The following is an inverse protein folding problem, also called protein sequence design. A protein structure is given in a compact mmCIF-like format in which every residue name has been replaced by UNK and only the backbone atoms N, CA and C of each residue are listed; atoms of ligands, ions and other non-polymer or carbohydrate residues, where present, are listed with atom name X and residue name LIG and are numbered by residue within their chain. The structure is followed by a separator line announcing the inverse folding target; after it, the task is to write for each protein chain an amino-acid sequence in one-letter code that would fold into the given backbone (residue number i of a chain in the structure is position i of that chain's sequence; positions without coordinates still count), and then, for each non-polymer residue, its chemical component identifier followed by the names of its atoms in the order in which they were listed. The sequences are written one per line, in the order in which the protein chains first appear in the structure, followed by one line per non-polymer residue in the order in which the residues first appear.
data_IF_592144694294
#
_entry.id   IF_592144694294
#
_cell.length_a   1.000
_cell.length_b   1.000
_cell.length_c   1.000
_cell.angle_alpha   90.00
_cell.angle_beta   90.00
_cell.angle_gamma   90.00
#
_symmetry.space_group_name_H-M   'P 1'
#
loop_
_entity.id
_entity.type
_entity.pdbx_description
1 polymer ?
#
# COMPACT_ATOMS: atom_id res chain seq x y z
N UNK A 1 3.38 14.51 8.68
CA UNK A 1 3.57 14.74 7.57
C UNK A 1 1.87 13.51 6.92
N UNK A 2 0.91 14.58 6.49
CA UNK A 2 0.11 13.78 5.91
C UNK A 2 0.14 13.10 4.56
N UNK A 3 1.01 13.36 3.64
CA UNK A 3 1.51 12.92 2.71
C UNK A 3 2.19 11.46 2.99
N UNK A 4 2.55 11.70 4.25
CA UNK A 4 3.64 10.15 3.93
C UNK A 4 2.49 9.28 4.46
N UNK A 5 1.22 9.60 5.29
CA UNK A 5 0.15 8.78 5.57
C UNK A 5 -0.39 8.00 4.41
N UNK A 6 -0.63 8.85 3.65
CA UNK A 6 -1.60 8.33 2.59
C UNK A 6 -0.67 8.06 1.15
N UNK A 7 0.85 8.45 1.19
CA UNK A 7 1.63 7.68 0.37
C UNK A 7 1.84 5.61 1.21
N UNK A 8 2.06 5.78 2.60
CA UNK A 8 2.14 4.35 3.20
C UNK A 8 0.98 3.75 3.25
N UNK A 9 -0.87 4.49 2.94
CA UNK A 9 -1.72 3.16 2.48
C UNK A 9 -1.95 3.48 1.53
N UNK A 10 -1.25 3.39 0.79
CA UNK A 10 -1.17 3.63 -0.97
C UNK A 10 0.08 2.35 -1.88
N UNK A 11 0.87 2.23 -0.77
CA UNK A 11 2.43 1.36 -1.41
C UNK A 11 2.66 0.24 -1.07
N UNK A 12 1.75 0.17 0.76
CA UNK A 12 1.91 -1.21 0.99
C UNK A 12 3.08 -1.42 1.81
N UNK A 13 4.22 -0.64 1.91
CA UNK A 13 5.71 -0.57 2.73
C UNK A 13 5.24 -0.58 3.92
N UNK A 14 6.58 -0.81 5.08
CA UNK A 14 6.50 -0.90 6.89
C UNK A 14 7.09 0.07 6.74
N UNK A 15 6.70 1.03 7.65
CA UNK A 15 7.58 2.52 8.54
C UNK A 15 8.60 2.42 8.45
N UNK A 16 8.97 1.53 8.65
CA UNK A 16 10.83 1.52 9.06
C UNK A 16 11.55 1.02 7.73
N UNK A 17 10.59 0.86 6.50
CA UNK A 17 10.95 0.59 4.92
C UNK A 17 10.72 2.40 4.47
N UNK A 18 9.47 3.07 4.72
CA UNK A 18 9.06 4.22 4.17
C UNK A 18 10.69 5.74 4.73
N UNK A 19 10.96 5.33 5.88
CA UNK A 19 11.45 5.94 7.05
C UNK A 19 13.05 6.44 6.59
N UNK A 20 13.45 5.31 5.36
CA UNK A 20 14.94 5.16 5.08
C UNK A 20 15.24 5.51 3.55
N UNK A 21 14.06 5.62 3.04
CA UNK A 21 13.70 5.92 1.51
C UNK A 21 14.28 7.27 1.06
N UNK A 22 14.91 7.12 0.20
CA UNK A 22 15.85 8.68 -0.16
C UNK A 22 15.57 8.91 -1.05
N UNK A 23 15.91 10.39 -1.99
CA UNK A 23 15.33 10.22 -3.28
C UNK A 23 15.66 9.58 -4.32
N UNK A 24 16.82 9.29 -4.69
CA UNK A 24 17.41 8.08 -5.57
C UNK A 24 16.95 7.12 -5.30
N UNK A 25 16.41 6.58 -4.56
CA UNK A 25 15.79 5.24 -4.61
C UNK A 25 14.00 5.47 -5.34
N UNK A 26 13.55 6.67 -5.72
CA UNK A 26 12.18 6.68 -5.96
C UNK A 26 12.21 7.35 -7.93
N UNK A 27 11.31 6.49 -8.49
CA UNK A 27 11.13 7.29 -9.59
C UNK A 27 9.87 7.25 -10.05
N UNK A 28 9.98 8.35 -10.82
CA UNK A 28 8.02 8.40 -11.13
C UNK A 28 8.07 8.10 -12.14
N UNK A 29 6.42 7.82 -12.66
CA UNK A 29 6.03 7.68 -13.99
C UNK A 29 4.50 7.71 -13.91
N UNK A 30 3.70 8.39 -14.68
CA UNK A 30 2.56 7.85 -15.58
C UNK A 30 1.89 6.31 -15.67
N UNK A 31 1.03 6.10 -15.30
CA UNK A 31 -0.16 5.23 -16.01
C UNK A 31 -0.55 5.47 -17.15
N UNK A 32 -0.24 4.86 -18.31
CA UNK A 32 -1.07 4.95 -19.71
C UNK A 32 -1.49 3.48 -19.79
N UNK A 33 -2.05 3.70 -20.54
CA UNK A 33 -3.13 2.36 -21.57
C UNK A 33 -3.66 1.35 -20.17
N UNK A 34 -4.66 2.05 -19.35
CA UNK A 34 -5.19 1.35 -18.94
C UNK A 34 -6.54 1.24 -18.91
N UNK A 35 -6.98 -0.46 -19.34
CA UNK A 35 -8.65 0.07 -19.79
C UNK A 35 -9.50 0.69 -18.15
N UNK A 36 -8.92 0.41 -17.10
CA UNK A 36 -9.86 1.62 -16.13
C UNK A 36 -9.62 3.33 -16.21
N UNK A 37 -10.18 3.95 -17.35
CA UNK A 37 -10.02 4.78 -17.15
C UNK A 37 -9.67 6.25 -16.15
N UNK A 38 -10.20 5.70 -14.57
CA UNK A 38 -9.73 6.37 -14.15
C UNK A 38 -8.64 6.34 -13.25
N UNK A 39 -7.28 5.49 -13.81
CA UNK A 39 -5.97 5.27 -13.77
C UNK A 39 -5.17 5.73 -14.66
N UNK A 40 -5.50 6.32 -15.47
CA UNK A 40 -5.23 6.85 -16.79
C UNK A 40 -4.35 8.77 -16.04
N UNK A 41 -3.32 8.93 -16.27
CA UNK A 41 -2.59 9.94 -15.86
C UNK A 41 -2.47 9.83 -14.80
N UNK A 42 -2.66 8.89 -14.05
CA UNK A 42 -2.56 8.70 -12.60
C UNK A 42 -0.52 8.67 -12.09
N UNK A 43 -0.32 9.51 -11.27
CA UNK A 43 1.16 9.98 -11.48
C UNK A 43 1.55 8.61 -9.90
N UNK A 44 2.27 7.61 -10.05
CA UNK A 44 2.57 6.55 -9.33
C UNK A 44 4.26 6.43 -9.35
N UNK A 45 4.82 5.82 -8.64
CA UNK A 45 5.98 5.70 -8.45
C UNK A 45 6.68 4.61 -8.04
N UNK A 46 7.70 3.81 -8.32
CA UNK A 46 8.39 2.67 -8.19
C UNK A 46 9.66 3.22 -7.08
N UNK A 47 9.86 2.49 -6.03
CA UNK A 47 10.80 2.57 -4.87
C UNK A 47 11.47 1.39 -4.54
N UNK A 48 12.83 1.84 -4.69
CA UNK A 48 13.54 0.69 -4.33
C UNK A 48 13.96 0.36 -2.63
N UNK A 49 13.81 -0.61 -2.08
CA UNK A 49 13.28 -0.76 -0.45
C UNK A 49 15.28 -0.95 -0.50
N UNK A 50 15.89 -0.54 0.34
CA UNK A 50 17.04 -0.68 0.95
C UNK A 50 17.37 -2.22 1.70
N UNK A 51 18.57 -2.96 1.15
CA UNK A 51 19.04 -4.01 1.62
C UNK A 51 18.86 -4.46 2.87
N UNK A 52 19.39 -3.26 3.72
CA UNK A 52 19.59 -3.12 5.23
C UNK A 52 18.01 -3.33 5.89
N UNK A 53 17.04 -3.52 5.33
CA UNK A 53 15.49 -3.91 5.88
C UNK A 53 15.10 -4.86 6.12
N UNK A 54 14.25 -5.68 6.86
CA UNK A 54 13.87 -6.91 7.12
C UNK A 54 13.67 -8.07 6.24
N UNK A 55 13.28 -7.38 5.05
CA UNK A 55 12.35 -8.06 4.17
C UNK A 55 13.69 -7.90 2.76
N UNK A 56 14.69 -7.38 2.78
CA UNK A 56 15.92 -7.32 2.08
C UNK A 56 15.43 -6.20 0.83
N UNK A 57 16.03 -5.82 -0.55
CA UNK A 57 15.98 -5.24 -1.00
C UNK A 57 14.93 -5.86 -2.25
N UNK A 58 13.86 -4.97 -2.74
CA UNK A 58 13.04 -5.24 -3.38
C UNK A 58 12.35 -3.75 -4.27
N UNK A 59 11.66 -3.84 -4.98
CA UNK A 59 11.41 -2.43 -5.90
C UNK A 59 9.61 -2.95 -5.27
N UNK A 60 8.71 -1.76 -5.28
CA UNK A 60 7.51 -1.37 -4.56
C UNK A 60 7.12 -0.30 -5.80
N UNK A 61 5.73 -1.27 -5.69
CA UNK A 61 5.24 -0.13 -6.81
C UNK A 61 4.29 0.47 -5.78
N UNK A 62 3.98 1.92 -5.79
CA UNK A 62 3.17 2.59 -4.99
C UNK A 62 2.29 3.87 -6.00
N UNK A 63 0.56 3.06 -5.52
CA UNK A 63 0.15 4.34 -6.27
C UNK A 63 -0.21 5.48 -5.93
N UNK A 64 0.54 6.07 -4.78
CA UNK A 64 0.47 7.41 -3.93
C UNK A 64 1.41 7.50 -4.84
N UNK A 65 1.84 8.28 -5.84
CA UNK A 65 2.87 8.83 -6.18
C UNK A 65 3.10 10.80 -6.10
N UNK A 66 1.68 10.60 -6.53
CA UNK A 66 1.06 12.23 -6.15
C UNK A 66 1.68 13.02 -4.86
N UNK A 67 1.43 11.95 -3.72
CA UNK A 67 1.94 11.93 -2.41
C UNK A 67 3.28 12.12 -1.99
N UNK A 68 3.87 11.63 -2.64
CA UNK A 68 5.38 11.90 -2.65
C UNK A 68 6.27 13.08 -3.66
N UNK A 69 5.65 13.24 -4.85
CA UNK A 69 5.49 14.30 -6.06
C UNK A 69 5.08 15.46 -5.09
N UNK A 70 4.49 15.78 -4.13
CA UNK A 70 4.43 17.11 -3.73
C UNK A 70 5.21 17.39 -2.41
N UNK A 71 5.44 16.12 -1.57
CA UNK A 71 6.56 16.30 -0.62
C UNK A 71 8.12 16.57 -1.38
N UNK A 72 8.47 15.95 -2.91
CA UNK A 72 9.58 16.11 -3.04
C UNK A 72 9.81 17.68 -3.90
N UNK A 73 8.43 18.07 -4.40
CA UNK A 73 8.60 19.52 -4.79
C UNK A 73 8.66 20.32 -4.00
N UNK A 74 8.10 20.22 -2.96
CA UNK A 74 8.02 21.47 -1.17
C UNK A 74 9.06 21.62 -0.63
N UNK A 75 10.18 20.45 -0.76
CA UNK A 75 11.47 19.84 0.43
C UNK A 75 12.25 20.86 -0.45
N UNK A 76 13.20 21.37 0.82
CA UNK A 76 14.39 21.95 0.47
C UNK A 76 15.45 21.05 0.54
N UNK A 77 15.86 20.24 0.74
CA UNK A 77 16.39 18.71 0.91
C UNK A 77 16.29 18.76 -0.96
N UNK A 78 16.76 18.85 -1.64
CA UNK A 78 16.94 17.93 -3.16
C UNK A 78 18.00 16.89 -3.54
N UNK A 79 19.10 17.04 -2.95
CA UNK A 79 20.27 15.91 -2.84
C UNK A 79 19.75 14.34 -3.03
N UNK A 80 20.47 13.45 -4.43
CA UNK A 80 19.95 12.09 -4.32
C UNK A 80 19.86 11.26 -2.84
N UNK A 81 21.12 11.60 -1.95
CA UNK A 81 21.37 11.07 -0.97
C UNK A 81 20.33 11.69 0.25
N UNK A 82 19.19 12.64 0.09
CA UNK A 82 18.20 13.14 1.27
C UNK A 82 17.46 12.35 0.97
N UNK A 83 16.72 12.61 2.52
CA UNK A 83 15.54 11.26 2.50
C UNK A 83 14.40 12.07 1.87
N UNK A 84 13.24 11.27 1.27
CA UNK A 84 12.18 11.69 0.74
C UNK A 84 11.31 11.97 1.57
N UNK A 85 11.07 11.40 2.51
CA UNK A 85 10.45 12.62 4.15
C UNK A 85 11.34 12.35 5.15
N UNK A 86 11.25 13.48 5.46
CA UNK A 86 11.94 14.26 6.21
C UNK A 86 12.03 15.01 7.35
N UNK A 87 12.59 15.81 8.05
CA UNK A 87 12.12 16.64 9.18
C UNK A 87 12.65 17.86 8.53
N UNK A 88 12.33 19.57 9.20
CA UNK A 88 12.78 20.55 8.13
C UNK A 88 14.07 20.72 7.97
N UNK A 89 15.30 20.08 9.07
CA UNK A 89 16.35 20.00 9.25
C UNK A 89 16.95 18.80 8.23
N UNK A 90 16.29 17.79 7.72
CA UNK A 90 16.72 17.44 6.41
C UNK A 90 16.95 15.32 7.22
N UNK A 91 16.85 15.97 8.66
CA UNK A 91 17.50 14.43 9.42
C UNK A 91 15.64 13.25 9.21
N UNK A 92 16.08 12.12 8.82
CA UNK A 92 14.99 11.13 8.89
C UNK A 92 14.01 10.64 10.00
N UNK A 93 12.82 10.67 9.46
CA UNK A 93 11.60 10.39 10.81
C UNK A 93 12.16 9.04 11.08
N UNK A 94 12.21 9.18 12.45
CA UNK A 94 11.98 7.79 12.97
C UNK A 94 11.40 7.34 13.30
N UNK A 95 10.81 5.48 13.42
CA UNK A 95 9.49 4.86 13.34
C UNK A 95 8.75 5.06 14.56
N UNK A 96 9.22 5.69 15.40
CA UNK A 96 8.88 5.83 16.93
C UNK A 96 8.18 7.44 16.89
N UNK A 97 9.00 8.37 15.92
CA UNK A 97 8.09 9.40 16.24
C UNK A 97 6.88 9.53 14.73
N UNK A 98 7.16 8.86 13.99
CA UNK A 98 6.14 8.31 12.83
C UNK A 98 4.67 7.78 13.75
N UNK A 99 4.99 6.48 14.44
CA UNK A 99 4.18 6.12 15.17
C UNK A 99 3.35 7.25 16.07
N UNK A 100 3.94 7.98 16.68
CA UNK A 100 3.55 9.35 18.04
C UNK A 100 2.28 10.45 17.12
N UNK A 101 2.55 10.37 15.72
CA UNK A 101 2.46 11.44 15.27
C UNK A 101 0.89 10.70 14.68
N UNK A 102 1.07 9.51 14.11
CA UNK A 102 0.02 8.30 13.86
C UNK A 102 -1.43 8.36 14.69
N UNK A 103 -0.80 8.14 15.85
CA UNK A 103 -1.57 8.00 17.40
C UNK A 103 -2.18 8.95 17.74
N UNK A 104 -1.85 10.28 17.70
CA UNK A 104 -2.13 11.89 17.93
C UNK A 104 -3.35 12.13 16.92
N UNK A 105 -3.09 11.79 15.23
CA UNK A 105 -3.91 11.93 14.47
C UNK A 105 -5.56 10.76 14.96
N UNK A 106 -5.21 9.60 14.96
CA UNK A 106 -6.14 8.49 15.77
C UNK A 106 -7.17 9.24 16.75
N UNK A 107 -6.21 9.78 17.63
CA UNK A 107 -7.37 10.60 18.87
C UNK A 107 -8.12 11.13 18.91
N UNK A 108 -7.15 12.66 17.64
CA UNK A 108 -8.12 13.66 17.20
C UNK A 108 -9.14 13.32 16.42
N UNK A 109 -9.36 12.59 15.68
CA UNK A 109 -10.41 12.12 14.88
C UNK A 109 -11.09 11.24 15.54
N UNK A 110 -11.01 10.43 16.91
CA UNK A 110 -11.76 9.41 17.64
C UNK A 110 -11.77 8.19 16.71
N UNK A 111 -11.30 7.79 15.98
CA UNK A 111 -11.82 6.79 15.03
C UNK A 111 -11.32 5.52 15.89
N UNK A 112 -10.21 5.67 16.82
CA UNK A 112 -9.94 3.94 17.33
C UNK A 112 -12.08 4.07 18.67
N UNK A 113 -12.69 4.75 18.74
CA UNK A 113 -13.85 5.04 19.65
C UNK A 113 -14.93 4.71 18.25
N UNK A 114 -15.05 5.28 17.12
CA UNK A 114 -16.03 4.85 15.95
C UNK A 114 -16.12 3.61 16.17
N UNK A 115 -14.61 3.10 15.51
CA UNK A 115 -14.92 1.65 15.09
C UNK A 115 -14.97 0.54 16.29
N UNK A 116 -14.56 0.97 17.41
CA UNK A 116 -14.50 -0.54 18.29
C UNK A 116 -12.90 -0.87 17.90
N UNK A 117 -12.02 -0.40 17.70
CA UNK A 117 -10.38 -0.69 17.04
C UNK A 117 -9.66 0.21 17.59
N UNK A 118 -8.52 -0.64 17.85
CA UNK A 118 -7.26 0.37 17.84
C UNK A 118 -6.59 0.14 16.57
N UNK A 119 -6.51 1.53 16.39
CA UNK A 119 -5.57 1.46 14.69
C UNK A 119 -4.28 1.82 15.13
N UNK A 120 -3.32 1.15 14.62
CA UNK A 120 -1.55 1.24 14.85
C UNK A 120 -0.91 1.75 13.20
N UNK A 121 0.14 2.24 12.86
CA UNK A 121 0.80 2.50 11.62
C UNK A 121 0.49 1.42 10.52
N UNK A 122 0.50 -0.06 11.20
CA UNK A 122 0.97 -1.21 10.37
C UNK A 122 -0.57 -1.26 9.75
N UNK A 123 -2.43 -0.60 10.34
CA UNK A 123 -3.09 -1.00 10.12
C UNK A 123 -3.26 -0.31 8.59
N UNK A 124 -2.64 0.07 7.97
CA UNK A 124 -2.07 1.00 7.01
C UNK A 124 -1.78 0.11 5.69
N UNK A 125 -0.78 -0.84 6.55
CA UNK A 125 -0.64 -2.02 5.11
C UNK A 125 -1.81 -3.15 5.22
N UNK A 126 -2.28 -3.05 6.04
CA UNK A 126 -3.60 -3.94 6.01
C UNK A 126 -4.52 -3.56 5.30
N UNK A 127 -4.72 -2.01 5.42
CA UNK A 127 -5.90 -1.27 4.46
C UNK A 127 -5.66 -1.44 3.29
N UNK A 128 -4.26 -1.64 2.66
CA UNK A 128 -3.34 -1.67 1.38
C UNK A 128 -3.83 -3.00 0.57
N UNK A 129 -3.31 -4.00 1.51
CA UNK A 129 -3.39 -5.67 1.55
C UNK A 129 -4.85 -5.70 0.71
N UNK A 130 -5.86 -5.57 2.19
CA UNK A 130 -7.13 -5.74 1.45
C UNK A 130 -7.82 -4.88 0.40
N UNK A 131 -7.61 -3.54 0.52
CA UNK A 131 -8.06 -2.83 -1.21
C UNK A 131 -7.52 -3.89 -2.18
N UNK A 132 -6.29 -4.21 -2.16
CA UNK A 132 -5.64 -4.78 -3.45
C UNK A 132 -6.13 -5.90 -3.81
N UNK A 133 -6.67 -7.11 -2.64
CA UNK A 133 -6.96 -8.05 -3.23
C UNK A 133 -8.85 -7.93 -3.49
N UNK A 134 -9.38 -6.94 -3.05
CA UNK A 134 -10.91 -6.58 -3.38
C UNK A 134 -10.75 -5.85 -5.07
N UNK A 135 -10.01 -5.45 -5.27
CA UNK A 135 -9.72 -5.08 -6.66
C UNK A 135 -8.87 -6.01 -7.75
N UNK A 136 -9.01 -7.45 -7.49
CA UNK A 136 -8.19 -8.33 -7.83
C UNK A 136 -6.87 -8.22 -8.05
N UNK A 137 -5.67 -7.87 -7.76
CA UNK A 137 -4.58 -8.12 -7.79
C UNK A 137 -4.66 -9.21 -7.30
N UNK A 138 -3.07 -9.97 -8.24
CA UNK A 138 -3.13 -11.42 -7.74
C UNK A 138 -2.17 -11.13 -6.73
N UNK A 139 -2.27 -12.40 -6.03
CA UNK A 139 -1.72 -12.66 -4.74
C UNK A 139 0.06 -13.02 -4.82
N UNK A 140 0.17 -12.90 -5.65
CA UNK A 140 1.76 -13.71 -6.03
C UNK A 140 2.36 -12.15 -6.36
N UNK A 141 2.07 -10.65 -6.87
CA UNK A 141 2.43 -9.32 -7.56
C UNK A 141 2.42 -8.86 -5.62
N UNK A 142 0.87 -8.84 -5.49
CA UNK A 142 0.76 -8.25 -3.66
C UNK A 142 1.94 -9.04 -3.22
N UNK A 143 1.97 -10.00 -2.86
CA UNK A 143 3.25 -10.65 -2.03
C UNK A 143 4.56 -9.84 -2.50
N UNK A 144 5.07 -9.50 -3.62
CA UNK A 144 6.13 -9.42 -4.14
C UNK A 144 6.61 -7.69 -3.57
N UNK A 145 5.43 -7.11 -4.00
CA UNK A 145 5.35 -5.82 -3.90
C UNK A 145 5.39 -5.13 -2.21
N UNK A 146 4.64 -6.39 -1.61
CA UNK A 146 4.94 -6.17 0.27
C UNK A 146 5.89 -6.58 0.75
N UNK A 147 6.25 -7.15 0.35
CA UNK A 147 7.58 -8.38 0.94
C UNK A 147 7.48 -9.50 1.72
N UNK A 148 6.17 -10.22 1.97
CA UNK A 148 5.53 -11.01 2.28
C UNK A 148 5.09 -12.34 1.74
N UNK A 149 5.49 -13.41 2.20
CA UNK A 149 5.03 -14.98 1.80
C UNK A 149 3.34 -15.13 1.50
N UNK A 150 3.32 -15.94 0.50
CA UNK A 150 1.46 -16.65 0.45
C UNK A 150 1.36 -16.89 2.11
N UNK A 151 1.93 -17.71 2.61
CA UNK A 151 2.03 -18.17 3.73
C UNK A 151 1.23 -17.00 4.72
N UNK A 152 2.02 -15.87 4.69
CA UNK A 152 1.64 -14.90 5.73
C UNK A 152 0.29 -13.92 4.82
N UNK A 153 0.04 -13.96 3.50
CA UNK A 153 -1.37 -13.78 3.08
C UNK A 153 -2.56 -14.31 3.47
N UNK A 154 -1.98 -15.64 3.82
CA UNK A 154 -3.52 -16.50 3.77
C UNK A 154 -3.82 -16.48 4.76
N UNK A 155 -2.63 -16.34 6.07
CA UNK A 155 -2.72 -15.98 7.87
C UNK A 155 -3.60 -15.17 7.97
N UNK A 156 -3.70 -13.91 7.41
CA UNK A 156 -4.03 -12.77 7.74
C UNK A 156 -5.26 -12.26 6.60
N UNK A 157 -5.39 -12.50 5.70
CA UNK A 157 -5.90 -12.67 5.22
C UNK A 157 -7.06 -13.44 4.27
N UNK A 158 -7.70 -14.55 4.60
CA UNK A 158 -7.97 -15.74 4.22
C UNK A 158 -9.36 -14.72 3.95
N UNK A 159 -10.14 -14.69 5.23
CA UNK A 159 -11.61 -14.35 4.72
C UNK A 159 -11.59 -13.22 3.66
N UNK A 160 -10.79 -12.62 3.19
CA UNK A 160 -10.99 -11.97 1.77
C UNK A 160 -10.77 -12.75 0.96
N UNK A 161 -9.91 -13.92 0.81
CA UNK A 161 -9.38 -14.64 -0.21
C UNK A 161 -10.64 -15.70 -0.58
N UNK A 162 -11.10 -16.15 0.57
CA UNK A 162 -12.50 -16.98 0.35
C UNK A 162 -13.69 -16.43 -0.36
N UNK A 163 -13.59 -14.72 0.09
CA UNK A 163 -14.61 -13.99 -0.85
C UNK A 163 -14.39 -13.92 -2.05
N UNK A 164 -12.97 -13.45 -2.45
CA UNK A 164 -12.84 -13.73 -3.97
C UNK A 164 -12.99 -15.02 -4.63
N UNK A 165 -12.66 -15.96 -4.07
CA UNK A 165 -12.37 -17.30 -4.85
C UNK A 165 -14.02 -17.88 -4.92
N UNK A 166 -15.13 -17.26 -4.36
CA UNK A 166 -16.21 -17.54 -4.17
C UNK A 166 -16.90 -17.15 -5.63
N UNK A 167 -16.21 -15.28 -5.79
CA UNK A 167 -16.89 -14.74 -6.85
C UNK A 167 -16.36 -15.29 -8.25
N UNK A 168 -14.67 -16.42 -8.24
CA UNK A 168 -14.30 -16.58 -9.17
C UNK A 168 -14.87 -18.55 -9.82
N UNK A 169 -15.26 -19.30 -8.64
CA UNK A 169 -16.04 -20.33 -8.41
C UNK A 169 -17.49 -19.84 -9.13
N UNK A 170 -17.85 -19.02 -8.62
CA UNK A 170 -19.23 -18.97 -9.26
C UNK A 170 -19.45 -18.11 -11.08
N UNK A 171 -18.05 -18.15 -11.60
CA UNK A 171 -18.07 -17.65 -12.70
C UNK A 171 -18.53 -18.77 -13.44
N UNK A 172 -19.37 -19.28 -14.06
CA UNK A 172 -19.75 -20.28 -14.89
C UNK A 172 -19.23 -20.19 -16.14
N UNK A 173 -18.57 -20.45 -16.77
CA UNK A 173 -18.19 -21.12 -17.94
C UNK A 173 -19.36 -20.85 -18.97
N UNK A 174 -19.76 -19.51 -19.47
CA UNK A 174 -21.24 -19.66 -20.58
C UNK A 174 -20.89 -20.93 -21.62
N UNK A 175 -19.76 -21.46 -22.03
CA UNK A 175 -19.63 -22.34 -22.73
C UNK A 175 -20.22 -23.85 -22.21
N UNK A 176 -20.05 -24.21 -21.17
CA UNK A 176 -20.58 -25.61 -20.67
C UNK A 176 -21.84 -25.30 -20.70
N UNK A 177 -22.52 -24.49 -21.67
CA UNK A 177 -24.21 -25.22 -21.85
C UNK A 177 -24.74 -26.03 -19.91
N UNK A 178 -24.51 -25.76 -19.50
CA UNK A 178 -25.03 -25.98 -18.12
C UNK A 178 -26.52 -25.03 -16.99
N UNK A 179 -27.28 -24.40 -17.81
CA UNK A 179 -28.29 -23.88 -17.76
C UNK A 179 -29.35 -24.83 -16.53
N UNK A 180 -28.36 -24.29 -15.28
CA UNK A 180 -28.80 -25.25 -13.72
C UNK A 180 -29.14 -23.98 -13.13
N UNK A 181 -30.54 -24.18 -12.77
CA UNK A 181 -30.96 -22.74 -12.07
C UNK A 181 -30.46 -23.49 -10.31
N UNK A 182 -29.37 -22.91 -9.94
CA UNK A 182 -29.32 -23.64 -8.29
C UNK A 182 -30.64 -22.93 -7.52
N UNK A 183 -31.24 -24.44 -6.97
CA UNK A 183 -32.33 -24.43 -6.60
C UNK A 183 -31.83 -24.53 -4.84
N UNK A 184 -31.53 -23.60 -3.42
CA UNK A 184 -31.34 -23.37 -2.57
C UNK A 184 -32.44 -24.50 -2.09
N UNK A 185 -32.12 -25.42 -1.44
CA UNK A 185 -32.70 -26.13 -0.12
C UNK A 185 -32.53 -25.90 0.78
#
# INVERSE_FOLDING_TARGET
SYQMLFFLANCGMRVGELVKVRRKDVQFYELQERPDEWMNGKLCCLVQVHPSTKTGAREVNAMGGEFAKRVWDKSSHKRKEDFLFCHLDGSAFTTSQFRKKFERMIAYTNEDERWGKHFVPYSLRHLYATTRLQHGTSRTALCENMGVTETYLRKHYSKYLTRLATADLMKMDKDIGLGGKIILL
#
